data_IF_952853323193
#
_entry.id   IF_952853323193
#
_cell.length_a   1.000
_cell.length_b   1.000
_cell.length_c   1.000
_cell.angle_alpha   90.00
_cell.angle_beta   90.00
_cell.angle_gamma   90.00
#
_symmetry.space_group_name_H-M   'P 1'
#
loop_
_entity.id
_entity.type
_entity.pdbx_description
1 polymer ?
#
# COMPACT_ATOMS: atom_id res chain seq x y z
N UNK A 1 -12.97 -0.37 15.52
CA UNK A 1 -11.87 -1.67 14.92
C UNK A 1 -12.06 -1.81 13.66
N UNK A 2 -11.63 -1.04 12.65
CA UNK A 2 -11.56 -0.84 11.23
C UNK A 2 -11.78 -2.27 10.38
N UNK A 3 -12.33 -2.04 9.32
CA UNK A 3 -12.81 -3.46 8.59
C UNK A 3 -11.54 -4.32 8.17
N UNK A 4 -10.37 -3.87 8.07
CA UNK A 4 -9.29 -4.92 7.54
C UNK A 4 -8.07 -4.97 8.84
N UNK A 5 -8.77 -4.62 10.07
CA UNK A 5 -7.79 -4.60 11.12
C UNK A 5 -7.27 -6.20 11.44
N UNK A 6 -6.32 -6.48 11.82
CA UNK A 6 -5.22 -7.70 11.75
C UNK A 6 -5.40 -8.26 10.45
N UNK A 7 -5.10 -7.61 9.48
CA UNK A 7 -5.03 -8.42 7.92
C UNK A 7 -3.83 -7.99 7.43
N UNK A 8 -3.03 -8.42 6.80
CA UNK A 8 -1.38 -8.75 6.07
C UNK A 8 -1.88 -8.91 4.85
N UNK A 9 -1.78 -7.34 3.99
CA UNK A 9 -1.89 -7.10 2.44
C UNK A 9 -0.68 -6.87 1.69
N UNK A 10 -0.19 -7.41 0.87
CA UNK A 10 0.80 -7.49 -0.10
C UNK A 10 0.62 -6.17 -1.40
N UNK A 11 0.65 -4.96 -1.42
CA UNK A 11 0.30 -4.18 -2.64
C UNK A 11 1.27 -3.80 -3.23
N UNK A 12 1.20 -3.74 -4.94
CA UNK A 12 1.98 -3.69 -5.67
C UNK A 12 1.89 -2.66 -6.96
N UNK A 13 2.62 -2.18 -7.49
CA UNK A 13 2.26 -0.84 -8.20
C UNK A 13 2.06 0.56 -7.64
N UNK A 14 2.49 0.57 -6.60
CA UNK A 14 2.60 1.84 -6.27
C UNK A 14 4.33 2.47 -6.68
N UNK A 15 3.56 3.25 -7.79
CA UNK A 15 4.83 4.65 -8.25
C UNK A 15 4.92 5.55 -8.05
N UNK A 16 3.90 6.49 -7.77
CA UNK A 16 4.04 7.66 -6.77
C UNK A 16 2.67 7.94 -6.10
N UNK A 17 2.40 9.19 -5.43
CA UNK A 17 0.72 9.22 -4.11
C UNK A 17 0.09 9.50 -5.42
N UNK A 18 0.10 9.45 -6.65
CA UNK A 18 -0.99 9.84 -7.65
C UNK A 18 -1.41 8.29 -8.62
N UNK A 19 -0.90 7.48 -7.74
CA UNK A 19 -1.01 5.97 -8.34
C UNK A 19 -2.18 5.40 -7.52
N UNK A 20 -3.47 4.53 -8.60
CA UNK A 20 -4.60 3.90 -7.84
C UNK A 20 -4.16 2.85 -6.70
N UNK A 21 -3.16 2.33 -6.56
CA UNK A 21 -2.09 1.59 -5.81
C UNK A 21 -2.13 2.28 -4.34
N UNK A 22 -1.50 3.39 -4.67
CA UNK A 22 -1.49 4.42 -3.54
C UNK A 22 -2.51 5.16 -2.85
N UNK A 23 -3.75 5.11 -3.18
CA UNK A 23 -5.16 5.51 -2.95
C UNK A 23 -5.55 4.53 -2.27
N UNK A 24 -6.01 2.92 -2.77
CA UNK A 24 -6.11 1.76 -2.49
C UNK A 24 -5.54 1.52 -0.79
N UNK A 25 -3.91 1.71 -1.02
CA UNK A 25 -3.00 1.41 0.25
C UNK A 25 -3.51 2.52 1.62
N UNK A 26 -3.59 3.39 1.38
CA UNK A 26 -4.12 5.01 2.15
C UNK A 26 -5.40 3.79 3.05
N UNK A 27 -6.94 3.76 1.76
CA UNK A 27 -7.75 3.60 2.10
C UNK A 27 -7.51 2.21 3.43
N UNK A 28 -7.00 0.98 3.03
CA UNK A 28 -6.68 0.00 3.58
C UNK A 28 -5.81 0.32 4.80
N UNK A 29 -5.31 0.81 4.62
CA UNK A 29 -4.09 0.96 6.08
C UNK A 29 -5.12 2.08 7.13
N UNK A 30 -6.06 2.77 6.67
CA UNK A 30 -6.95 3.42 7.57
C UNK A 30 -8.11 2.39 8.37
N UNK A 31 -8.37 1.34 7.66
CA UNK A 31 -9.42 0.32 7.70
C UNK A 31 -8.14 -0.55 8.56
N UNK A 32 -7.12 -0.52 9.17
CA UNK A 32 -6.10 -0.91 10.09
C UNK A 32 -5.45 -2.31 9.54
N UNK A 33 -5.25 -2.36 8.26
CA UNK A 33 -4.91 -3.27 7.72
C UNK A 33 -2.69 -3.26 7.65
N UNK A 34 -2.11 -4.28 7.88
CA UNK A 34 -0.83 -4.07 7.91
C UNK A 34 -0.43 -4.07 6.20
N UNK A 35 0.38 -3.43 5.84
CA UNK A 35 0.60 -3.09 4.50
C UNK A 35 1.95 -3.45 4.20
N UNK A 36 2.18 -4.31 2.88
CA UNK A 36 3.86 -5.11 2.53
C UNK A 36 3.83 -4.18 1.06
N UNK A 37 4.80 -3.70 0.67
CA UNK A 37 5.28 -3.15 -0.80
C UNK A 37 5.82 -3.79 -1.91
N UNK A 38 5.70 -3.55 -2.79
CA UNK A 38 6.77 -4.35 -3.93
C UNK A 38 7.21 -2.55 -4.80
N UNK A 39 8.76 -3.17 -5.14
CA UNK A 39 8.79 -1.56 -6.33
C UNK A 39 9.31 -2.24 -7.68
N UNK A 40 9.00 -2.03 -8.89
CA UNK A 40 9.94 -2.70 -9.93
C UNK A 40 11.53 -3.26 -10.00
N UNK A 41 11.62 -1.62 -9.67
CA UNK A 41 13.16 -1.69 -9.67
C UNK A 41 13.83 -0.55 -8.83
N UNK A 42 14.81 -0.26 -8.64
CA UNK A 42 15.41 0.21 -7.40
C UNK A 42 15.13 1.90 -7.82
N UNK A 43 15.14 2.48 -8.78
CA UNK A 43 14.56 3.69 -8.67
C UNK A 43 13.62 3.75 -7.84
N UNK A 44 12.81 3.11 -7.75
CA UNK A 44 11.07 3.33 -7.34
C UNK A 44 11.00 3.00 -5.75
N UNK A 45 12.38 2.65 -5.32
CA UNK A 45 12.09 1.87 -3.46
C UNK A 45 12.52 3.33 -2.65
N UNK A 46 12.84 4.11 -3.44
CA UNK A 46 12.90 5.40 -2.03
C UNK A 46 11.97 6.71 -1.79
N UNK A 47 10.72 5.95 -3.10
CA UNK A 47 9.62 7.01 -2.67
C UNK A 47 8.75 6.80 -2.27
#
# INVERSE_FOLDING_TARGET
MGFLSGKRILVTGVASKLSIAYGIAQAMHREGAELAFTYQNDKLKGR
#
